data_IF_834217407842
#
_entry.id   IF_834217407842
#
_cell.length_a   1.000
_cell.length_b   1.000
_cell.length_c   1.000
_cell.angle_alpha   90.00
_cell.angle_beta   90.00
_cell.angle_gamma   90.00
#
_symmetry.space_group_name_H-M   'P 1'
#
loop_
_entity.id
_entity.type
_entity.pdbx_description
1 polymer ?
#
# COMPACT_ATOMS: atom_id res chain seq x y z
N UNK A 1 -0.95 15.70 -14.25
CA UNK A 1 -0.65 15.83 -12.77
C UNK A 1 -1.11 14.42 -11.93
N UNK A 2 -0.89 13.53 -12.07
CA UNK A 2 -1.24 11.94 -11.23
C UNK A 2 -0.20 11.25 -10.91
N UNK A 3 1.17 11.56 -10.34
CA UNK A 3 2.64 11.11 -10.11
C UNK A 3 2.59 10.83 -8.71
N UNK A 4 1.65 11.78 -7.86
CA UNK A 4 2.37 12.07 -6.35
C UNK A 4 1.46 11.21 -5.53
N UNK A 5 0.07 10.80 -5.72
CA UNK A 5 -0.72 9.53 -5.03
C UNK A 5 0.28 8.23 -4.90
N UNK A 6 0.83 7.53 -4.11
CA UNK A 6 0.83 5.78 -3.87
C UNK A 6 0.00 5.29 -3.74
N UNK A 7 0.66 4.00 -4.78
CA UNK A 7 -0.64 3.11 -5.21
C UNK A 7 -1.32 1.81 -4.52
N UNK A 8 -0.75 1.83 -3.01
CA UNK A 8 -1.10 0.80 -2.39
C UNK A 8 -2.12 1.24 -1.20
N UNK A 9 -2.99 0.41 -1.38
CA UNK A 9 -4.75 0.35 -0.27
C UNK A 9 -3.83 1.38 1.08
N UNK A 10 -3.14 0.31 1.39
CA UNK A 10 -2.45 1.02 3.13
C UNK A 10 -2.26 2.30 3.28
N UNK A 11 -1.30 3.06 2.22
CA UNK A 11 -0.99 4.41 2.43
C UNK A 11 -2.03 5.29 2.02
N UNK A 12 -3.10 4.63 1.28
CA UNK A 12 -4.50 5.70 1.54
C UNK A 12 -5.07 5.16 2.44
N UNK A 13 -5.15 4.47 3.47
CA UNK A 13 -6.14 4.10 4.53
C UNK A 13 -5.10 5.31 5.46
N UNK A 14 -3.86 5.02 5.56
CA UNK A 14 -2.84 6.21 6.03
C UNK A 14 -3.18 7.56 6.40
N UNK A 15 -3.54 8.38 4.83
CA UNK A 15 -3.74 9.50 4.79
C UNK A 15 -5.35 9.44 5.43
N UNK A 16 -5.96 8.85 4.78
CA UNK A 16 -7.74 9.21 5.32
C UNK A 16 -7.24 9.08 6.77
N UNK A 17 -6.76 8.55 7.73
CA UNK A 17 -6.42 7.90 9.22
C UNK A 17 -6.54 9.75 9.81
N UNK A 18 -4.37 10.38 8.98
CA UNK A 18 -4.22 11.13 8.96
C UNK A 18 -5.19 12.59 9.29
N UNK A 19 -5.94 12.13 7.98
CA UNK A 19 -6.43 13.59 7.42
C UNK A 19 -7.86 13.94 8.49
N UNK A 20 -8.30 12.42 8.65
CA UNK A 20 -9.09 12.47 9.95
C UNK A 20 -8.69 12.95 11.24
N UNK A 21 -7.72 12.48 11.43
CA UNK A 21 -7.33 13.23 12.95
C UNK A 21 -6.76 14.61 12.91
N UNK A 22 -5.97 15.40 12.07
CA UNK A 22 -6.13 16.64 11.72
C UNK A 22 -7.03 17.37 11.74
N UNK A 23 -7.95 16.95 11.06
CA UNK A 23 -9.29 17.78 10.82
C UNK A 23 -10.09 17.61 12.38
N UNK A 24 -9.83 16.78 12.87
CA UNK A 24 -10.26 16.64 14.33
C UNK A 24 -9.97 17.54 15.15
N UNK A 25 -8.48 17.62 15.30
CA UNK A 25 -7.89 18.28 16.25
C UNK A 25 -7.90 19.89 15.64
N UNK A 26 -7.66 20.06 14.40
CA UNK A 26 -8.23 21.43 14.12
C UNK A 26 -9.62 21.95 14.87
N UNK A 27 -10.77 21.13 14.55
CA UNK A 27 -11.93 21.22 14.67
C UNK A 27 -12.17 21.85 16.34
N UNK A 28 -11.04 20.84 17.35
CA UNK A 28 -11.30 21.20 18.80
C UNK A 28 -10.57 22.21 18.85
N UNK A 29 -9.34 22.72 18.22
CA UNK A 29 -8.63 23.68 18.99
C UNK A 29 -9.55 25.28 18.04
N UNK A 30 -10.43 24.90 17.14
CA UNK A 30 -11.64 25.91 16.88
C UNK A 30 -13.20 26.10 18.16
N UNK A 31 -13.46 25.10 18.44
CA UNK A 31 -14.26 24.65 19.21
C UNK A 31 -13.67 25.76 20.95
N UNK A 32 -12.82 25.41 21.13
CA UNK A 32 -12.11 25.43 22.63
C UNK A 32 -11.70 27.49 21.94
N UNK A 33 -11.22 27.66 21.25
CA UNK A 33 -11.57 29.26 21.11
C UNK A 33 -12.18 29.77 20.66
N UNK A 34 -13.47 29.63 20.49
CA UNK A 34 -14.68 30.01 20.67
C UNK A 34 -15.21 29.78 21.83
N UNK A 35 -14.91 29.25 22.39
CA UNK A 35 -15.81 28.59 23.95
C UNK A 35 -14.84 29.76 24.92
N UNK A 36 -13.41 29.68 24.92
CA UNK A 36 -12.60 30.64 25.50
C UNK A 36 -12.91 32.17 24.87
N UNK A 37 -13.53 33.21 23.85
CA UNK A 37 -13.91 33.97 23.45
C UNK A 37 -15.18 34.07 24.52
N UNK A 38 -16.18 33.33 24.12
CA UNK A 38 -17.57 33.67 24.83
C UNK A 38 -17.57 33.91 26.53
N UNK A 39 -16.97 33.02 27.18
CA UNK A 39 -16.55 32.68 28.04
C UNK A 39 -16.13 34.42 29.02
N UNK A 40 -14.96 34.71 28.46
CA UNK A 40 -14.34 35.94 28.45
C UNK A 40 -15.13 36.88 28.47
N UNK A 41 -16.36 37.45 27.29
CA UNK A 41 -16.96 38.28 27.07
C UNK A 41 -18.31 38.43 28.13
N UNK A 42 -18.42 37.14 28.75
CA UNK A 42 -19.13 37.52 30.24
C UNK A 42 -19.01 37.58 30.92
N UNK A 43 -17.63 37.15 31.58
CA UNK A 43 -16.81 37.93 32.52
C UNK A 43 -16.31 39.62 32.67
N UNK A 44 -16.27 39.98 30.92
CA UNK A 44 -16.15 41.40 31.15
C UNK A 44 -17.47 42.02 31.44
N UNK A 45 -18.66 41.40 30.59
CA UNK A 45 -19.57 42.07 31.17
C UNK A 45 -20.32 42.34 32.57
N UNK A 46 -20.01 41.55 33.61
CA UNK A 46 -20.01 41.38 34.83
C UNK A 46 -19.67 42.25 35.53
N UNK A 47 -18.01 42.53 35.04
CA UNK A 47 -16.69 43.06 36.01
C UNK A 47 -17.80 44.71 35.65
N UNK A 48 -18.00 45.00 34.32
CA UNK A 48 -18.49 46.11 33.68
C UNK A 48 -19.66 46.59 34.78
N UNK A 49 -20.81 45.58 35.12
CA UNK A 49 -22.24 45.68 35.66
C UNK A 49 -21.43 46.05 37.02
N UNK A 50 -20.78 44.80 37.55
CA UNK A 50 -20.46 45.25 39.62
C UNK A 50 -19.22 46.89 39.68
N UNK A 51 -19.01 46.93 38.81
CA UNK A 51 -18.03 47.96 38.42
C UNK A 51 -19.07 49.25 38.58
N UNK A 52 -20.14 49.61 37.73
CA UNK A 52 -21.16 50.38 37.52
C UNK A 52 -21.64 50.74 38.65
N UNK A 53 -22.56 49.91 39.58
CA UNK A 53 -22.59 49.35 40.61
C UNK A 53 -21.94 50.16 41.86
N UNK A 54 -20.61 49.62 41.74
CA UNK A 54 -19.88 50.21 42.85
C UNK A 54 -19.45 51.96 42.83
N UNK A 55 -19.70 52.31 41.59
CA UNK A 55 -19.14 53.77 41.33
C UNK A 55 -20.57 54.81 41.58
N UNK A 56 -21.90 54.11 40.91
CA UNK A 56 -22.99 54.44 41.33
C UNK A 56 -23.07 55.00 42.79
N UNK A 57 -23.13 53.92 43.76
CA UNK A 57 -23.58 53.76 45.40
C UNK A 57 -22.25 54.78 45.99
N UNK A 58 -20.91 54.27 45.44
CA UNK A 58 -20.22 55.06 46.01
C UNK A 58 -21.04 57.36 45.69
N UNK A 59 -21.56 57.43 44.47
CA UNK A 59 -21.56 58.42 44.05
C UNK A 59 -23.04 59.59 44.51
N UNK A 60 -23.67 58.22 45.15
CA UNK A 60 -25.51 58.21 44.85
C UNK A 60 -25.83 59.55 45.62
N UNK A 61 -25.12 59.71 47.30
CA UNK A 61 -25.28 60.65 48.08
C UNK A 61 -24.59 61.56 47.77
N UNK A 62 -23.66 61.77 46.81
CA UNK A 62 -22.69 62.90 46.72
C UNK A 62 -23.49 63.86 45.86
N UNK A 63 -23.28 65.35 46.43
CA UNK A 63 -23.63 66.45 45.18
C UNK A 63 -23.08 66.62 44.06
N UNK A 64 -23.95 67.23 43.12
CA UNK A 64 -23.28 67.45 41.47
C UNK A 64 -21.90 67.65 41.26
N UNK A 65 -21.56 68.69 42.37
CA UNK A 65 -19.98 68.67 42.33
C UNK A 65 -18.85 68.01 42.74
N UNK A 66 -19.36 67.30 44.34
CA UNK A 66 -18.73 66.14 44.61
C UNK A 66 -18.37 65.29 44.18
N UNK A 67 -19.36 64.51 43.61
CA UNK A 67 -19.28 63.80 42.27
C UNK A 67 -18.10 63.91 40.79
N UNK A 68 -18.19 65.39 40.75
CA UNK A 68 -17.04 65.69 39.40
C UNK A 68 -15.33 65.91 40.04
N UNK A 69 -15.80 66.20 41.63
CA UNK A 69 -14.19 65.57 42.35
C UNK A 69 -14.46 64.18 42.81
N UNK A 70 -14.63 63.55 42.79
CA UNK A 70 -14.73 62.37 43.17
C UNK A 70 -14.11 61.39 41.80
N UNK A 71 -15.03 62.03 40.96
CA UNK A 71 -14.48 61.32 39.57
C UNK A 71 -12.94 61.63 38.74
N UNK A 72 -12.61 62.69 39.34
CA UNK A 72 -11.35 63.35 39.11
C UNK A 72 -10.13 62.68 39.88
N UNK A 73 -10.54 62.21 40.97
CA UNK A 73 -9.85 61.63 41.70
C UNK A 73 -9.19 60.11 42.09
N UNK A 74 -10.40 59.58 40.99
CA UNK A 74 -10.68 58.05 40.79
C UNK A 74 -9.71 57.93 39.29
N UNK A 75 -9.70 58.99 38.34
CA UNK A 75 -8.98 59.06 37.26
C UNK A 75 -8.16 58.14 37.21
N UNK A 76 -8.03 57.10 36.49
CA UNK A 76 -6.17 56.55 35.92
C UNK A 76 -6.73 56.44 34.21
N UNK A 77 -4.66 56.20 33.87
CA UNK A 77 -4.80 55.95 32.33
C UNK A 77 -5.82 54.51 31.82
N UNK A 78 -5.47 53.63 32.53
CA UNK A 78 -6.40 52.18 32.17
C UNK A 78 -7.81 51.92 32.33
N UNK A 79 -8.11 53.33 33.50
CA UNK A 79 -9.94 53.42 33.55
C UNK A 79 -10.12 54.86 33.42
N UNK A 80 -10.47 55.40 32.53
CA UNK A 80 -11.21 56.71 32.50
C UNK A 80 -12.26 56.55 33.06
N UNK A 81 -12.43 57.42 33.83
CA UNK A 81 -13.82 58.20 34.79
C UNK A 81 -14.41 59.77 34.91
N UNK A 82 -15.38 59.98 34.48
CA UNK A 82 -15.30 61.10 34.18
C UNK A 82 -17.45 61.59 34.40
N UNK A 83 -17.44 62.29 34.95
CA UNK A 83 -18.86 62.94 35.18
C UNK A 83 -18.95 64.20 34.46
N UNK A 84 -19.84 64.49 33.51
CA UNK A 84 -20.01 65.40 32.76
C UNK A 84 -22.02 65.58 32.78
N UNK A 85 -22.13 66.92 31.51
CA UNK A 85 -23.27 66.91 31.22
C UNK A 85 -24.23 66.33 29.77
N UNK A 86 -23.20 65.20 29.11
CA UNK A 86 -22.91 64.59 28.63
C UNK A 86 -22.49 63.21 28.55
N UNK A 87 -23.34 62.12 27.46
CA UNK A 87 -22.51 61.05 27.77
C UNK A 87 -21.70 60.89 26.62
N UNK A 88 -20.95 60.22 26.63
CA UNK A 88 -19.43 59.04 25.75
C UNK A 88 -20.68 58.68 25.13
N UNK A 89 -21.20 57.70 25.36
CA UNK A 89 -21.85 56.86 24.67
C UNK A 89 -23.46 57.85 24.19
N UNK A 90 -22.88 58.11 22.76
CA UNK A 90 -24.02 59.07 22.18
C UNK A 90 -25.29 58.40 21.73
N UNK A 91 -25.37 56.98 21.29
CA UNK A 91 -26.37 56.51 20.63
C UNK A 91 -26.84 55.89 21.66
N UNK A 92 -28.43 55.46 21.96
CA UNK A 92 -29.70 55.46 22.57
C UNK A 92 -29.71 54.10 21.79
N UNK A 93 -29.19 53.34 20.97
CA UNK A 93 -29.27 51.52 20.89
C UNK A 93 -27.86 50.77 21.08
N UNK A 94 -28.03 49.83 21.83
CA UNK A 94 -27.00 49.11 21.67
C UNK A 94 -26.61 48.59 20.67
N UNK A 95 -24.74 48.37 20.52
CA UNK A 95 -24.52 48.01 19.43
C UNK A 95 -25.10 46.18 19.31
N UNK A 96 -25.15 45.30 19.98
CA UNK A 96 -25.63 43.93 19.72
C UNK A 96 -26.74 43.85 20.79
N UNK A 97 -27.05 42.40 21.13
CA UNK A 97 -28.58 42.27 21.83
C UNK A 97 -27.79 42.08 22.89
N UNK A 98 -26.51 41.28 23.00
CA UNK A 98 -25.58 41.56 24.85
C UNK A 98 -25.70 42.36 25.28
N UNK A 99 -25.29 43.84 24.99
CA UNK A 99 -24.99 44.87 25.89
C UNK A 99 -26.25 45.73 25.83
N UNK A 100 -27.39 45.15 24.79
CA UNK A 100 -29.12 45.81 25.16
C UNK A 100 -29.31 45.13 26.45
N UNK A 101 -29.29 43.76 26.27
CA UNK A 101 -29.43 43.24 27.99
C UNK A 101 -28.64 43.42 29.36
N UNK A 102 -27.46 43.95 29.51
CA UNK A 102 -26.98 44.70 30.03
C UNK A 102 -27.29 45.94 30.04
N UNK A 103 -27.58 46.83 29.43
CA UNK A 103 -27.97 48.16 29.35
C UNK A 103 -29.15 48.01 30.44
N UNK A 104 -30.18 47.39 30.26
CA UNK A 104 -31.54 46.68 30.92
C UNK A 104 -31.64 46.60 32.20
N UNK A 105 -30.73 45.30 32.55
CA UNK A 105 -29.58 44.84 33.72
C UNK A 105 -29.08 46.14 34.93
N UNK A 106 -28.51 47.40 34.04
CA UNK A 106 -27.79 48.28 34.62
C UNK A 106 -29.10 49.62 35.11
N UNK A 107 -29.82 49.54 34.06
CA UNK A 107 -31.01 50.52 34.60
C UNK A 107 -31.94 49.45 35.72
N UNK A 108 -32.40 48.50 35.58
CA UNK A 108 -33.13 47.95 36.73
C UNK A 108 -32.54 47.65 37.94
N UNK A 109 -31.65 47.17 38.10
CA UNK A 109 -30.57 47.06 39.16
C UNK A 109 -30.10 48.51 40.07
N UNK A 110 -29.74 49.48 39.07
CA UNK A 110 -28.99 51.03 39.46
C UNK A 110 -30.31 51.70 39.45
N UNK A 111 -31.71 51.98 39.26
CA UNK A 111 -32.70 52.64 39.51
C UNK A 111 -33.08 52.84 40.65
N UNK A 112 -32.58 52.23 41.89
CA UNK A 112 -33.01 52.69 43.49
C UNK A 112 -31.71 53.33 43.39
N UNK A 113 -31.03 54.06 43.12
CA UNK A 113 -29.69 54.87 42.87
C UNK A 113 -29.85 56.26 42.04
N UNK A 114 -31.01 56.30 41.53
CA UNK A 114 -31.63 57.29 41.03
C UNK A 114 -30.91 57.45 39.45
N UNK A 115 -30.14 56.46 39.03
CA UNK A 115 -30.11 56.26 37.48
C UNK A 115 -31.20 55.99 36.82
N UNK A 116 -31.36 56.78 35.49
CA UNK A 116 -32.47 56.80 35.04
C UNK A 116 -31.94 56.47 33.43
N UNK A 117 -31.05 56.32 32.78
CA UNK A 117 -30.62 55.78 31.33
C UNK A 117 -29.05 55.05 31.94
N UNK A 118 -28.62 53.87 30.91
CA UNK A 118 -27.74 53.73 30.67
C UNK A 118 -26.94 52.96 29.64
N UNK A 119 -26.32 53.55 28.72
CA UNK A 119 -25.64 53.06 27.87
C UNK A 119 -24.25 52.79 27.42
N UNK A 120 -24.13 51.66 26.96
CA UNK A 120 -22.72 50.72 26.70
C UNK A 120 -22.27 50.13 25.59
N UNK A 121 -21.13 50.69 25.33
CA UNK A 121 -20.65 50.47 23.96
C UNK A 121 -19.47 50.32 24.03
N UNK A 122 -19.10 49.13 22.86
CA UNK A 122 -17.62 48.33 22.88
C UNK A 122 -16.85 49.23 21.99
N UNK A 123 -15.21 49.72 21.81
CA UNK A 123 -14.81 50.73 21.82
C UNK A 123 -13.79 50.50 20.84
N UNK A 124 -12.98 50.11 19.89
CA UNK A 124 -12.06 49.35 19.37
C UNK A 124 -10.63 49.90 19.95
N UNK A 125 -9.95 49.49 20.01
CA UNK A 125 -8.29 49.78 20.62
C UNK A 125 -8.19 51.14 19.92
N UNK A 126 -8.00 52.00 20.58
CA UNK A 126 -7.59 53.04 20.28
C UNK A 126 -5.79 52.63 19.87
N UNK A 127 -5.22 52.57 18.72
CA UNK A 127 -3.90 52.78 18.15
C UNK A 127 -3.38 53.92 18.35
N UNK A 128 -3.43 55.03 19.68
CA UNK A 128 -2.26 56.11 20.04
C UNK A 128 -1.11 55.35 19.87
N UNK A 129 -0.61 56.03 18.67
CA UNK A 129 0.99 56.49 18.37
C UNK A 129 1.50 57.08 19.23
N UNK A 130 1.72 56.94 20.46
CA UNK A 130 3.13 57.47 20.97
C UNK A 130 3.47 56.86 22.40
N UNK A 131 4.83 56.57 22.09
CA UNK A 131 5.59 56.80 23.27
C UNK A 131 5.30 56.75 24.38
N UNK A 132 4.75 55.80 25.19
CA UNK A 132 5.14 54.44 26.48
C UNK A 132 6.58 55.01 26.81
N UNK A 133 7.58 55.53 26.92
CA UNK A 133 9.02 55.85 27.78
C UNK A 133 9.13 53.71 27.82
N UNK A 134 10.30 53.54 27.37
CA UNK A 134 10.62 51.75 27.05
C UNK A 134 11.89 52.30 28.78
N UNK A 135 10.83 52.17 29.66
CA UNK A 135 11.84 51.45 30.72
C UNK A 135 11.79 49.81 30.34
N UNK A 136 12.81 49.68 29.52
CA UNK A 136 13.31 48.24 29.53
C UNK A 136 13.18 47.36 31.27
N UNK A 137 12.38 46.81 31.68
CA UNK A 137 12.22 46.28 32.90
C UNK A 137 13.81 45.88 33.36
N UNK A 138 14.25 46.54 34.27
CA UNK A 138 15.82 45.92 34.75
C UNK A 138 15.73 44.03 34.63
N UNK A 139 17.30 43.53 35.65
CA UNK A 139 17.35 42.18 34.69
C UNK A 139 16.76 41.59 36.25
N UNK A 140 16.05 41.92 36.97
CA UNK A 140 15.77 41.38 38.57
C UNK A 140 14.10 41.28 38.44
N UNK A 141 13.69 41.70 37.51
CA UNK A 141 11.87 41.72 37.84
C UNK A 141 11.50 40.11 38.21
N UNK A 142 10.80 40.16 39.29
CA UNK A 142 10.32 38.23 39.13
C UNK A 142 9.33 37.72 38.24
N UNK A 143 9.00 36.75 38.19
CA UNK A 143 7.87 36.29 37.16
C UNK A 143 6.66 36.86 36.83
N UNK A 144 5.90 37.49 38.31
CA UNK A 144 4.73 37.57 38.63
C UNK A 144 4.90 39.24 38.18
N UNK A 145 5.34 39.86 38.37
CA UNK A 145 6.11 41.08 37.66
C UNK A 145 5.98 41.36 36.54
N UNK A 146 6.32 40.39 35.77
CA UNK A 146 6.72 40.72 34.22
C UNK A 146 5.43 40.25 33.67
N UNK A 147 4.46 38.77 34.12
CA UNK A 147 3.33 38.92 33.73
C UNK A 147 1.91 40.20 34.08
N UNK A 148 2.45 40.65 34.71
CA UNK A 148 1.81 41.76 35.40
C UNK A 148 2.17 42.95 34.30
N UNK A 149 3.33 43.50 34.03
CA UNK A 149 3.32 44.35 32.63
C UNK A 149 2.93 43.62 31.56
N UNK A 150 2.95 42.75 31.45
CA UNK A 150 2.74 42.41 30.19
C UNK A 150 1.45 42.08 29.68
N UNK A 151 0.35 41.82 31.02
CA UNK A 151 -1.08 41.67 30.78
C UNK A 151 -1.48 43.28 30.80
N UNK A 152 -0.71 44.44 31.67
CA UNK A 152 -1.04 45.68 31.66
C UNK A 152 -1.09 46.32 30.26
N UNK A 153 0.23 45.83 29.64
CA UNK A 153 0.25 46.62 28.35
C UNK A 153 -1.10 45.89 26.90
N UNK A 154 -1.10 44.50 27.17
CA UNK A 154 -2.15 44.08 26.57
C UNK A 154 -3.35 44.79 26.74
N UNK A 155 -3.89 45.21 27.93
CA UNK A 155 -4.69 45.55 28.12
C UNK A 155 -4.84 46.88 27.91
N UNK A 156 -4.05 47.66 27.75
CA UNK A 156 -3.79 48.92 27.20
C UNK A 156 -3.89 48.87 25.79
N UNK A 157 -3.40 47.84 24.78
CA UNK A 157 -3.84 47.56 23.64
C UNK A 157 -5.29 46.79 23.26
N UNK A 158 -6.29 46.65 23.86
CA UNK A 158 -7.66 45.46 24.38
C UNK A 158 -8.58 46.73 23.83
N UNK A 159 -9.54 46.11 23.06
CA UNK A 159 -11.05 46.80 23.02
C UNK A 159 -11.20 46.98 24.51
N UNK A 160 -12.23 48.22 24.54
CA UNK A 160 -12.53 48.62 25.69
C UNK A 160 -14.29 48.87 25.65
N UNK A 161 -15.02 48.67 26.46
CA UNK A 161 -16.33 49.06 27.02
C UNK A 161 -16.52 50.06 27.47
N UNK A 162 -16.95 51.19 27.21
CA UNK A 162 -17.07 51.97 27.80
C UNK A 162 -18.73 52.29 27.94
N UNK A 163 -19.49 52.67 29.38
CA UNK A 163 -20.71 52.73 29.79
C UNK A 163 -20.66 54.27 30.36
N UNK A 164 -22.05 55.39 29.66
CA UNK A 164 -22.82 55.93 30.40
C UNK A 164 -24.30 55.41 31.08
N UNK A 165 -23.68 56.21 32.16
CA UNK A 165 -25.11 56.16 33.47
C UNK A 165 -25.46 57.17 33.82
N UNK A 166 -26.65 57.99 33.36
CA UNK A 166 -27.57 59.12 33.69
C UNK A 166 -28.33 59.10 34.78
N UNK A 167 -27.68 60.15 36.08
CA UNK A 167 -28.36 60.08 37.31
C UNK A 167 -29.53 60.98 36.84
N UNK A 168 -30.53 61.40 37.72
CA UNK A 168 -32.17 62.02 37.97
C UNK A 168 -31.87 63.44 37.81
N UNK A 169 -30.84 63.94 38.07
CA UNK A 169 -30.43 65.66 38.15
C UNK A 169 -29.83 65.60 36.68
N UNK A 170 -29.96 64.80 35.66
CA UNK A 170 -29.21 65.09 34.26
C UNK A 170 -28.06 64.89 34.07
N UNK A 171 -26.97 64.78 35.29
CA UNK A 171 -25.69 64.19 34.65
C UNK A 171 -25.08 63.04 34.55
N UNK A 172 -24.30 63.13 33.51
CA UNK A 172 -23.71 61.38 33.29
C UNK A 172 -22.46 61.31 33.54
N UNK A 173 -22.58 59.80 34.60
CA UNK A 173 -20.95 59.32 34.89
C UNK A 173 -20.77 58.20 33.47
N UNK A 174 -19.39 58.93 33.23
CA UNK A 174 -18.81 57.98 32.05
C UNK A 174 -17.74 57.51 32.80
N UNK A 175 -17.77 56.04 31.89
CA UNK A 175 -16.39 55.20 32.77
C UNK A 175 -16.01 53.76 31.84
N UNK A 176 -14.86 53.46 31.21
CA UNK A 176 -14.09 52.38 30.53
C UNK A 176 -13.72 51.32 31.31
N UNK A 177 -14.39 50.20 30.58
CA UNK A 177 -13.42 49.19 31.41
C UNK A 177 -12.47 47.90 29.90
N UNK A 178 -11.83 48.07 30.26
CA UNK A 178 -10.56 47.31 28.96
C UNK A 178 -11.07 45.71 28.81
N UNK A 179 -11.21 45.54 27.68
CA UNK A 179 -12.03 44.38 27.64
C UNK A 179 -10.61 43.16 28.13
N UNK A 180 -10.79 41.91 28.11
CA UNK A 180 -9.88 40.83 28.72
C UNK A 180 -9.30 40.46 27.37
N UNK A 181 -8.20 40.44 26.90
CA UNK A 181 -7.17 40.19 25.87
C UNK A 181 -7.49 38.35 25.48
N UNK A 182 -7.39 38.05 24.92
CA UNK A 182 -7.69 36.58 24.12
C UNK A 182 -6.72 36.09 23.51
N UNK A 183 -5.46 36.29 24.54
CA UNK A 183 -4.15 35.56 23.61
C UNK A 183 -4.51 33.96 22.52
N UNK A 184 -3.37 34.67 21.55
CA UNK A 184 -3.69 33.20 20.52
C UNK A 184 -3.31 31.75 20.85
N UNK A 185 -4.07 31.40 20.35
CA UNK A 185 -4.58 29.34 21.32
C UNK A 185 -3.04 29.11 20.72
N UNK A 186 -2.30 29.31 19.69
CA UNK A 186 -0.87 29.05 19.28
C UNK A 186 0.17 30.46 20.26
N UNK A 187 0.13 29.99 21.20
CA UNK A 187 1.60 30.39 21.66
C UNK A 187 2.86 30.19 21.56
N UNK A 188 3.87 30.35 21.63
CA UNK A 188 5.03 29.87 21.93
C UNK A 188 5.38 28.44 22.92
N UNK A 189 5.11 28.86 24.15
CA UNK A 189 5.05 28.11 25.25
C UNK A 189 3.80 26.68 24.87
N UNK A 190 3.28 27.22 24.19
CA UNK A 190 1.82 25.95 24.15
C UNK A 190 2.22 25.14 22.74
N UNK A 191 2.68 25.52 22.18
CA UNK A 191 3.57 24.74 20.53
C UNK A 191 4.30 23.02 20.80
N UNK A 192 5.16 23.26 21.78
CA UNK A 192 5.48 22.41 22.24
C UNK A 192 4.27 21.22 22.61
N UNK A 193 3.71 21.54 23.17
CA UNK A 193 3.00 20.11 23.64
C UNK A 193 2.02 19.94 22.44
N UNK A 194 1.23 21.14 21.78
CA UNK A 194 0.53 20.60 20.42
C UNK A 194 1.08 19.81 19.65
N UNK A 195 2.64 20.12 19.39
CA UNK A 195 3.40 19.19 18.62
C UNK A 195 3.85 18.07 19.12
N UNK A 196 4.02 17.87 20.31
CA UNK A 196 3.89 16.41 21.15
C UNK A 196 3.21 15.80 20.46
N UNK A 197 1.84 15.82 21.23
CA UNK A 197 0.53 15.25 20.61
C UNK A 197 0.27 15.07 19.06
N UNK A 198 0.17 15.96 18.04
CA UNK A 198 0.65 15.92 16.60
C UNK A 198 1.57 14.56 16.53
N UNK A 199 2.99 14.38 17.05
CA UNK A 199 3.68 13.83 17.11
C UNK A 199 3.13 11.71 17.23
N UNK A 200 2.60 12.05 18.38
CA UNK A 200 2.22 11.16 19.19
C UNK A 200 0.77 10.13 18.23
N UNK A 201 0.44 11.21 17.51
CA UNK A 201 -0.62 10.61 17.08
C UNK A 201 0.11 9.94 15.26
N UNK A 202 0.49 10.56 14.85
CA UNK A 202 1.57 10.42 13.38
C UNK A 202 2.31 8.84 13.90
N UNK A 203 2.88 8.42 15.19
CA UNK A 203 3.67 7.61 15.41
C UNK A 203 3.12 6.17 15.61
N UNK A 204 1.59 6.75 16.38
CA UNK A 204 0.62 5.98 16.75
C UNK A 204 0.01 5.48 15.08
N UNK A 205 -0.25 6.17 14.62
CA UNK A 205 -1.24 6.06 13.33
C UNK A 205 0.17 5.13 12.38
N UNK A 206 1.24 5.58 12.13
CA UNK A 206 2.11 4.66 11.34
C UNK A 206 2.50 3.34 11.98
N UNK A 207 2.62 3.13 13.04
CA UNK A 207 2.89 1.71 13.84
C UNK A 207 1.21 1.25 13.50
N UNK A 208 0.34 1.42 13.75
CA UNK A 208 -1.08 0.68 13.37
C UNK A 208 -0.83 0.27 11.74
N UNK A 209 -0.61 1.20 11.17
CA UNK A 209 -0.82 0.61 9.57
C UNK A 209 0.20 -0.34 9.28
N UNK A 210 1.34 -0.13 10.03
CA UNK A 210 2.84 -1.20 9.73
C UNK A 210 1.77 -2.77 10.23
N UNK A 211 1.30 -2.66 11.43
CA UNK A 211 0.37 -3.69 12.61
C UNK A 211 -0.50 -4.20 11.83
N UNK A 212 -1.48 -3.62 10.66
CA UNK A 212 -2.11 -4.43 10.00
C UNK A 212 -2.11 -4.51 8.76
N UNK A 213 -1.08 -4.22 7.80
CA UNK A 213 -0.71 -4.58 7.11
C UNK A 213 0.57 -5.35 6.39
N UNK A 214 1.41 -5.56 7.28
CA UNK A 214 2.37 -6.61 8.00
C UNK A 214 1.78 -8.29 7.41
N UNK A 215 0.56 -8.64 7.63
CA UNK A 215 -0.12 -9.58 7.23
C UNK A 215 -0.32 -9.93 5.89
N UNK A 216 -0.38 -9.09 4.93
CA UNK A 216 -0.47 -9.17 3.73
C UNK A 216 0.57 -9.71 2.65
N UNK A 217 1.84 -8.94 2.71
CA UNK A 217 3.70 -8.87 2.54
C UNK A 217 3.54 -10.43 3.21
N UNK A 218 3.35 -10.86 4.09
CA UNK A 218 3.36 -12.62 4.81
C UNK A 218 3.02 -13.38 3.66
N UNK A 219 1.72 -13.35 3.93
CA UNK A 219 0.77 -13.94 2.38
C UNK A 219 1.04 -13.88 1.08
N UNK A 220 1.76 -12.54 0.54
CA UNK A 220 2.22 -13.08 -0.69
C UNK A 220 3.43 -13.44 -0.89
N UNK A 221 4.44 -13.15 0.23
CA UNK A 221 5.96 -13.91 -0.20
C UNK A 221 5.15 -15.44 0.44
N UNK A 222 4.79 -15.90 1.06
CA UNK A 222 4.02 -17.22 1.32
C UNK A 222 4.15 -17.95 0.37
N UNK A 223 3.06 -17.66 -0.47
CA UNK A 223 2.22 -17.67 -2.07
C UNK A 223 3.18 -18.16 -2.77
N UNK A 224 3.97 -17.35 -3.42
CA UNK A 224 5.22 -16.78 -4.05
C UNK A 224 6.31 -18.13 -3.94
N UNK A 225 6.39 -18.17 -2.42
CA UNK A 225 7.41 -19.35 -2.01
C UNK A 225 7.16 -21.04 -2.42
N UNK A 226 5.64 -21.06 -1.45
CA UNK A 226 4.66 -22.28 -2.09
C UNK A 226 4.95 -22.84 -3.66
N UNK A 227 4.76 -21.47 -4.23
CA UNK A 227 4.53 -21.84 -5.95
C UNK A 227 6.23 -22.36 -6.94
N UNK A 228 7.52 -21.98 -5.83
CA UNK A 228 8.48 -22.10 -6.21
C UNK A 228 9.00 -23.38 -5.94
N UNK A 229 8.70 -23.59 -5.01
CA UNK A 229 8.84 -24.72 -4.10
C UNK A 229 8.14 -25.24 -2.68
N UNK A 230 7.34 -26.11 -3.33
CA UNK A 230 6.10 -27.03 -2.60
C UNK A 230 7.35 -27.23 -1.16
N UNK A 231 8.24 -27.96 -1.25
CA UNK A 231 8.88 -28.66 -0.07
C UNK A 231 9.56 -27.98 0.75
N UNK A 232 9.60 -26.00 0.75
CA UNK A 232 9.70 -25.31 1.60
C UNK A 232 9.01 -25.34 3.04
N UNK A 233 9.83 -24.77 4.09
CA UNK A 233 9.49 -25.01 5.15
C UNK A 233 7.58 -24.00 5.66
N UNK A 234 7.17 -24.98 6.23
CA UNK A 234 5.38 -24.25 6.84
C UNK A 234 6.23 -22.58 7.40
N UNK A 235 4.75 -21.69 7.16
CA UNK A 235 4.72 -20.80 7.20
C UNK A 235 4.76 -20.20 9.07
N UNK A 236 5.44 -19.49 10.13
CA UNK A 236 5.77 -19.42 11.49
C UNK A 236 3.99 -18.80 11.84
N UNK A 237 3.67 -19.92 12.69
CA UNK A 237 2.15 -19.20 13.18
C UNK A 237 2.30 -18.44 14.21
N UNK A 238 3.10 -17.11 14.22
CA UNK A 238 3.14 -16.63 15.28
C UNK A 238 2.61 -15.09 15.16
N UNK A 239 1.98 -13.82 15.46
CA UNK A 239 1.23 -12.79 15.21
C UNK A 239 0.19 -12.67 16.22
N UNK A 240 -0.71 -11.99 15.39
CA UNK A 240 -2.74 -11.57 15.93
C UNK A 240 -2.97 -12.93 15.31
N UNK A 241 -4.72 -12.80 16.21
CA UNK A 241 -5.17 -14.29 16.13
C UNK A 241 -5.29 -13.87 14.66
N UNK A 242 -5.60 -12.93 13.79
CA UNK A 242 -6.04 -13.32 12.38
C UNK A 242 -4.97 -13.58 11.61
N UNK A 243 -3.50 -13.56 11.74
CA UNK A 243 -2.48 -13.92 11.07
C UNK A 243 -2.38 -15.17 11.74
N UNK A 244 -2.40 -15.67 12.36
CA UNK A 244 -2.29 -17.13 12.94
C UNK A 244 -3.37 -17.83 12.22
N UNK A 245 -3.87 -17.49 12.03
CA UNK A 245 -5.66 -18.09 11.48
C UNK A 245 -5.41 -18.27 10.08
N UNK A 246 -4.63 -17.20 9.17
CA UNK A 246 -4.20 -17.33 8.08
C UNK A 246 -3.34 -17.93 7.93
N UNK A 247 -2.09 -17.78 8.20
CA UNK A 247 -1.04 -19.04 8.41
C UNK A 247 -1.25 -20.44 8.29
N UNK A 248 -2.23 -20.64 9.55
CA UNK A 248 -2.81 -21.89 9.40
C UNK A 248 -3.24 -22.29 8.33
N UNK A 249 -4.22 -21.96 7.79
CA UNK A 249 -5.24 -22.25 6.31
C UNK A 249 -4.20 -22.47 5.40
N UNK A 250 -3.09 -21.59 5.41
CA UNK A 250 -2.20 -21.87 4.24
C UNK A 250 -1.06 -22.79 4.60
N UNK A 251 -0.68 -23.18 5.42
CA UNK A 251 0.14 -24.17 5.87
C UNK A 251 -0.71 -25.19 5.94
N UNK A 252 -1.82 -25.70 6.19
CA UNK A 252 -3.09 -26.91 5.39
C UNK A 252 -2.99 -26.96 4.09
N UNK A 253 -3.16 -25.65 3.40
CA UNK A 253 -3.24 -26.04 1.69
C UNK A 253 -1.64 -26.19 1.18
N UNK A 254 -1.05 -26.16 1.60
CA UNK A 254 0.57 -26.92 1.55
C UNK A 254 0.84 -28.16 1.51
N UNK A 255 0.09 -28.32 3.18
CA UNK A 255 -0.21 -29.70 3.37
C UNK A 255 -0.80 -30.47 2.04
N UNK A 256 -1.93 -30.27 1.98
CA UNK A 256 -2.70 -30.90 0.99
C UNK A 256 -2.12 -30.85 -0.21
N UNK A 257 -1.54 -29.85 -1.08
CA UNK A 257 -1.13 -30.02 -2.06
C UNK A 257 0.55 -31.45 -1.91
N UNK A 258 1.10 -30.98 -1.40
CA UNK A 258 2.37 -32.22 -0.62
C UNK A 258 2.02 -33.59 -0.98
N UNK A 259 0.96 -33.61 -0.61
CA UNK A 259 -0.04 -35.30 0.21
C UNK A 259 -0.48 -35.70 -1.72
N UNK A 260 -1.66 -34.63 -2.41
CA UNK A 260 -1.33 -34.57 -3.64
C UNK A 260 -0.68 -35.01 -4.85
N UNK A 261 0.54 -34.33 -4.42
CA UNK A 261 1.79 -34.41 -5.46
C UNK A 261 2.54 -35.91 -5.17
N UNK A 262 3.12 -36.29 -3.56
CA UNK A 262 3.45 -37.36 -3.67
C UNK A 262 2.57 -38.79 -3.61
N UNK A 263 1.19 -38.70 -3.91
CA UNK A 263 0.30 -39.51 -4.36
C UNK A 263 0.27 -40.11 -5.99
N UNK A 264 0.58 -38.57 -6.72
CA UNK A 264 0.34 -38.86 -8.20
C UNK A 264 1.91 -39.35 -8.38
N UNK A 265 2.85 -39.17 -7.67
CA UNK A 265 4.18 -39.84 -8.04
C UNK A 265 4.38 -41.40 -7.48
N UNK A 266 3.87 -41.57 -6.26
CA UNK A 266 3.70 -43.11 -5.63
C UNK A 266 2.92 -44.26 -6.97
N UNK A 267 1.37 -43.40 -7.59
CA UNK A 267 0.60 -43.83 -8.56
C UNK A 267 1.12 -44.24 -9.83
N UNK A 268 2.38 -43.03 -10.01
CA UNK A 268 3.03 -43.03 -11.06
C UNK A 268 4.18 -44.35 -11.10
N UNK A 269 4.96 -44.07 -10.00
CA UNK A 269 6.08 -45.71 -10.05
C UNK A 269 5.34 -46.34 -9.49
N UNK A 270 4.37 -46.91 -9.56
CA UNK A 270 3.84 -48.33 -8.88
C UNK A 270 2.90 -48.72 -10.44
N UNK A 271 2.49 -47.80 -10.76
CA UNK A 271 2.23 -48.05 -12.28
C UNK A 271 3.29 -48.60 -13.68
N UNK A 272 4.17 -47.81 -13.21
CA UNK A 272 5.50 -48.21 -14.20
C UNK A 272 5.70 -49.42 -13.79
N UNK A 273 6.01 -50.15 -12.60
CA UNK A 273 6.54 -51.43 -11.91
C UNK A 273 5.65 -52.43 -12.39
N UNK A 274 4.25 -52.44 -12.00
CA UNK A 274 3.35 -53.28 -12.30
C UNK A 274 2.92 -53.38 -14.26
N UNK A 275 3.35 -52.58 -14.64
CA UNK A 275 3.28 -52.86 -16.11
C UNK A 275 4.42 -53.26 -16.68
N UNK A 276 5.78 -52.92 -16.77
CA UNK A 276 6.81 -53.51 -16.81
C UNK A 276 6.95 -55.05 -16.37
N UNK A 277 6.73 -55.61 -15.30
CA UNK A 277 6.52 -56.70 -15.21
C UNK A 277 5.57 -57.77 -15.96
N UNK A 278 4.37 -57.70 -16.75
CA UNK A 278 3.54 -58.35 -17.90
C UNK A 278 4.74 -58.01 -19.59
N UNK A 279 5.12 -56.81 -19.51
CA UNK A 279 5.39 -56.79 -20.47
C UNK A 279 6.93 -57.33 -20.69
N UNK A 280 8.07 -57.68 -19.44
CA UNK A 280 9.12 -58.57 -19.95
C UNK A 280 8.45 -59.89 -20.14
N UNK A 281 7.63 -60.43 -19.55
CA UNK A 281 7.16 -61.65 -19.65
C UNK A 281 6.57 -61.75 -21.09
N UNK A 282 5.69 -60.91 -21.45
CA UNK A 282 5.52 -60.93 -23.12
C UNK A 282 6.79 -61.08 -23.89
N UNK A 283 7.63 -59.89 -23.79
CA UNK A 283 8.91 -60.29 -24.72
C UNK A 283 9.64 -61.23 -24.78
N UNK A 284 10.07 -61.98 -23.38
CA UNK A 284 10.30 -63.36 -23.03
C UNK A 284 9.93 -64.09 -24.00
N UNK A 285 8.53 -64.33 -23.89
CA UNK A 285 7.54 -65.36 -24.67
C UNK A 285 7.56 -65.25 -25.89
N UNK A 286 7.42 -64.43 -26.40
CA UNK A 286 8.04 -63.55 -28.18
C UNK A 286 9.04 -64.34 -28.16
N UNK A 287 10.60 -64.43 -27.89
CA UNK A 287 11.56 -64.84 -28.13
C UNK A 287 11.86 -66.06 -28.60
N UNK A 288 10.97 -66.90 -27.36
CA UNK A 288 10.95 -68.44 -27.67
C UNK A 288 9.53 -68.97 -28.43
N UNK A 289 9.20 -68.20 -29.43
CA UNK A 289 9.01 -68.51 -30.49
C UNK A 289 9.39 -68.68 -32.00
N UNK A 290 9.28 -70.05 -32.54
CA UNK A 290 9.74 -69.55 -33.97
C UNK A 290 9.62 -68.49 -34.82
N UNK A 291 11.06 -68.29 -35.74
CA UNK A 291 10.70 -66.99 -36.99
C UNK A 291 9.23 -67.23 -37.17
N UNK A 292 8.47 -66.38 -37.43
CA UNK A 292 7.38 -66.05 -37.94
C UNK A 292 6.67 -64.44 -38.35
N UNK A 293 6.12 -64.57 -39.46
CA UNK A 293 5.37 -62.93 -39.56
C UNK A 293 4.75 -62.81 -38.54
N UNK A 294 3.98 -63.48 -37.73
CA UNK A 294 3.42 -63.18 -36.20
C UNK A 294 3.91 -63.02 -35.27
N UNK A 295 5.07 -64.08 -35.18
CA UNK A 295 5.83 -62.94 -34.57
C UNK A 295 6.56 -61.89 -34.54
N UNK A 296 7.18 -61.07 -35.41
CA UNK A 296 7.39 -60.16 -35.85
C UNK A 296 6.05 -58.98 -35.69
N UNK A 297 4.93 -59.08 -36.37
CA UNK A 297 4.43 -58.34 -35.91
C UNK A 297 3.73 -58.34 -34.50
N UNK A 298 3.73 -59.39 -33.53
CA UNK A 298 3.76 -59.16 -32.07
C UNK A 298 4.98 -58.55 -31.49
N UNK A 299 5.82 -58.71 -31.92
CA UNK A 299 7.06 -57.73 -31.32
C UNK A 299 7.32 -56.56 -31.41
N UNK A 300 6.70 -56.40 -32.95
CA UNK A 300 5.76 -54.43 -33.17
C UNK A 300 4.77 -53.78 -32.01
N UNK A 301 3.65 -55.01 -31.95
CA UNK A 301 2.89 -54.26 -31.25
C UNK A 301 2.83 -54.12 -29.60
N UNK A 302 3.88 -55.13 -29.55
CA UNK A 302 4.44 -55.51 -27.82
C UNK A 302 5.36 -53.91 -27.83
N UNK A 303 5.91 -53.80 -28.70
CA UNK A 303 7.05 -52.39 -28.74
C UNK A 303 6.72 -50.90 -28.56
N UNK A 304 5.25 -51.29 -29.44
CA UNK A 304 3.97 -49.82 -29.43
C UNK A 304 3.96 -49.71 -28.08
N UNK A 305 3.16 -50.95 -27.28
CA UNK A 305 2.79 -50.76 -26.14
C UNK A 305 3.72 -50.01 -25.00
N UNK A 306 5.07 -50.89 -25.49
CA UNK A 306 6.19 -50.80 -24.44
C UNK A 306 6.46 -48.85 -24.21
N UNK A 307 6.76 -48.26 -25.64
CA UNK A 307 6.52 -47.06 -25.82
C UNK A 307 5.49 -45.93 -25.32
N UNK A 308 4.21 -46.48 -25.58
CA UNK A 308 3.07 -45.85 -25.10
C UNK A 308 3.02 -45.36 -23.47
N UNK A 309 3.04 -46.92 -22.86
CA UNK A 309 3.35 -47.16 -21.45
C UNK A 309 4.63 -45.93 -20.77
N UNK A 310 5.59 -46.15 -21.33
CA UNK A 310 7.19 -45.61 -21.25
C UNK A 310 6.63 -43.77 -21.04
N UNK A 311 6.15 -43.52 -21.86
CA UNK A 311 5.66 -42.20 -22.44
C UNK A 311 4.23 -41.30 -21.04
N UNK A 312 3.89 -42.32 -21.18
CA UNK A 312 2.74 -41.79 -19.69
C UNK A 312 3.03 -42.21 -18.58
N UNK A 313 3.93 -43.34 -18.25
CA UNK A 313 5.06 -43.35 -16.45
C UNK A 313 6.04 -41.87 -16.79
N UNK A 314 6.37 -41.62 -17.56
CA UNK A 314 7.62 -40.67 -17.46
C UNK A 314 6.60 -39.48 -17.93
N UNK A 315 5.44 -39.06 -18.48
CA UNK A 315 4.79 -37.48 -18.41
C UNK A 315 4.73 -37.97 -16.34
N UNK A 316 4.03 -38.49 -15.92
CA UNK A 316 3.71 -38.63 -14.92
C UNK A 316 4.97 -38.45 -13.63
N UNK A 317 5.77 -39.38 -13.90
CA UNK A 317 6.87 -38.62 -13.37
C UNK A 317 7.93 -37.62 -13.27
N UNK A 318 7.36 -36.49 -14.76
CA UNK A 318 8.47 -35.47 -15.14
C UNK A 318 8.45 -34.48 -13.88
N UNK A 319 7.63 -34.33 -12.86
CA UNK A 319 7.99 -33.54 -11.72
C UNK A 319 8.63 -33.77 -10.96
N UNK A 320 8.95 -35.24 -10.80
CA UNK A 320 9.30 -35.88 -9.88
C UNK A 320 10.47 -36.20 -9.32
N UNK A 321 11.50 -36.12 -10.73
CA UNK A 321 12.94 -36.39 -10.61
C UNK A 321 13.67 -35.43 -10.09
N UNK A 322 14.45 -35.77 -8.89
CA UNK A 322 15.34 -35.31 -7.87
C UNK A 322 16.38 -34.63 -8.89
N UNK A 323 16.51 -34.06 -10.14
CA UNK A 323 18.06 -34.61 -10.94
C UNK A 323 18.47 -33.01 -10.47
N UNK A 324 19.59 -32.50 -10.20
CA UNK A 324 20.40 -31.71 -9.95
C UNK A 324 20.56 -30.72 -10.93
N UNK A 325 20.52 -28.89 -11.12
CA UNK A 325 20.62 -28.89 -12.45
C UNK A 325 22.26 -28.56 -12.41
N UNK A 326 22.69 -29.00 -13.80
CA UNK A 326 24.40 -29.38 -13.38
C UNK A 326 24.62 -28.13 -15.07
N UNK A 327 26.26 -27.70 -14.71
CA UNK A 327 26.46 -27.16 -16.23
C UNK A 327 26.73 -28.24 -17.44
N UNK A 328 25.43 -28.36 -18.85
CA UNK A 328 25.58 -28.93 -19.83
C UNK A 328 26.52 -27.90 -21.08
N UNK A 329 27.50 -29.26 -21.77
CA UNK A 329 27.74 -28.90 -22.90
C UNK A 329 26.68 -29.21 -24.01
N UNK A 330 25.99 -28.09 -24.17
CA UNK A 330 24.55 -28.35 -25.04
C UNK A 330 24.75 -28.81 -26.85
N UNK A 331 26.22 -28.28 -26.83
CA UNK A 331 26.86 -28.44 -28.49
C UNK A 331 26.76 -30.34 -28.19
N UNK A 332 27.58 -31.04 -27.26
CA UNK A 332 27.75 -32.25 -26.96
C UNK A 332 26.77 -33.35 -26.62
N UNK A 333 25.71 -32.86 -25.75
CA UNK A 333 24.13 -33.25 -25.95
C UNK A 333 23.82 -33.44 -27.16
N UNK A 334 23.63 -32.13 -27.95
CA UNK A 334 22.74 -32.30 -29.21
C UNK A 334 23.22 -33.37 -30.39
N UNK A 335 24.66 -33.58 -30.26
CA UNK A 335 26.15 -33.99 -31.34
C UNK A 335 25.51 -35.43 -30.67
N UNK A 336 25.48 -35.91 -29.71
CA UNK A 336 25.28 -37.27 -28.95
C UNK A 336 23.98 -37.72 -29.71
N UNK A 337 22.79 -37.31 -29.49
CA UNK A 337 21.70 -37.38 -29.84
C UNK A 337 21.58 -37.55 -31.33
N UNK A 338 21.74 -36.59 -31.67
CA UNK A 338 21.99 -36.54 -33.64
C UNK A 338 22.73 -37.83 -34.16
N UNK A 339 23.94 -38.19 -33.63
CA UNK A 339 24.38 -39.50 -33.78
C UNK A 339 23.92 -40.72 -34.18
N UNK A 340 22.51 -40.77 -32.87
CA UNK A 340 21.64 -41.90 -33.09
C UNK A 340 20.36 -41.90 -34.36
N UNK A 341 20.39 -40.93 -35.21
CA UNK A 341 19.63 -40.83 -35.81
C UNK A 341 20.12 -40.80 -37.60
N UNK A 342 19.92 -41.67 -38.77
CA UNK A 342 20.69 -41.33 -39.62
C UNK A 342 20.23 -40.94 -40.62
N UNK A 343 18.81 -39.64 -40.30
CA UNK A 343 17.96 -38.60 -41.15
C UNK A 343 18.17 -37.75 -40.48
N UNK A 344 19.38 -37.43 -39.29
CA UNK A 344 19.47 -36.04 -39.03
C UNK A 344 21.05 -35.67 -39.34
N UNK A 345 20.97 -34.35 -39.56
CA UNK A 345 21.86 -33.45 -39.98
C UNK A 345 22.27 -32.39 -39.24
N UNK A 346 23.28 -31.42 -39.21
CA UNK A 346 23.97 -30.27 -39.03
C UNK A 346 23.98 -29.98 -39.98
N UNK A 347 23.24 -27.91 -40.38
CA UNK A 347 23.50 -27.68 -41.10
C UNK A 347 25.10 -26.58 -41.22
N UNK A 348 25.76 -26.37 -42.37
CA UNK A 348 27.29 -25.94 -42.50
C UNK A 348 27.48 -24.33 -41.63
N UNK A 349 26.30 -23.58 -41.95
CA UNK A 349 26.31 -23.04 -40.31
C UNK A 349 26.66 -22.76 -39.43
N UNK A 350 26.38 -24.37 -38.88
CA UNK A 350 26.47 -24.88 -37.14
C UNK A 350 27.60 -25.05 -36.26
N UNK A 351 28.68 -23.93 -36.09
CA UNK A 351 29.48 -24.51 -35.24
C UNK A 351 29.56 -23.67 -33.95
N UNK A 352 29.21 -23.11 -33.48
CA UNK A 352 28.96 -22.36 -32.15
C UNK A 352 29.85 -23.58 -30.87
N UNK A 353 30.54 -23.40 -30.61
CA UNK A 353 31.23 -24.09 -29.62
C UNK A 353 31.44 -23.19 -28.11
N UNK A 354 30.71 -23.55 -26.80
CA UNK A 354 31.36 -23.63 -25.65
C UNK A 354 29.80 -23.33 -25.25
N UNK A 355 28.61 -23.67 -25.83
CA UNK A 355 26.89 -23.47 -25.41
C UNK A 355 27.05 -24.20 -24.20
N UNK A 356 27.07 -23.42 -23.17
CA UNK A 356 26.76 -23.93 -21.71
C UNK A 356 25.57 -23.79 -21.25
N UNK A 357 24.35 -24.54 -20.98
CA UNK A 357 23.45 -24.08 -20.11
C UNK A 357 23.49 -24.83 -18.63
N UNK A 358 22.53 -24.20 -17.67
CA UNK A 358 22.25 -24.96 -16.42
C UNK A 358 21.00 -26.01 -16.66
N UNK A 359 20.81 -26.98 -17.03
CA UNK A 359 19.99 -27.80 -16.25
C UNK A 359 19.89 -28.97 -15.99
N UNK A 360 18.74 -29.75 -15.96
CA UNK A 360 18.59 -31.26 -15.82
C UNK A 360 19.74 -32.23 -16.62
N UNK A 361 20.23 -32.74 -16.64
CA UNK A 361 21.07 -33.74 -18.02
C UNK A 361 20.00 -34.53 -18.45
N UNK A 362 19.51 -35.48 -17.63
CA UNK A 362 18.74 -36.41 -18.17
C UNK A 362 17.17 -36.21 -18.56
N UNK A 363 16.86 -35.02 -18.26
CA UNK A 363 15.60 -33.90 -18.21
C UNK A 363 15.57 -33.22 -19.70
N UNK A 364 16.99 -32.90 -19.84
CA UNK A 364 17.42 -32.11 -21.22
C UNK A 364 17.96 -32.90 -22.16
N UNK A 365 18.39 -33.99 -22.14
CA UNK A 365 18.27 -35.12 -22.67
C UNK A 365 17.00 -35.42 -23.87
N UNK A 366 16.17 -35.63 -23.06
CA UNK A 366 15.01 -36.05 -23.36
C UNK A 366 14.12 -35.19 -24.09
N UNK A 367 14.18 -33.78 -23.93
CA UNK A 367 13.71 -32.88 -24.34
C UNK A 367 14.41 -32.88 -25.79
N UNK A 368 15.46 -32.67 -26.12
CA UNK A 368 16.24 -33.13 -26.94
C UNK A 368 15.63 -34.10 -28.06
N UNK A 369 15.69 -34.97 -27.23
CA UNK A 369 15.28 -36.68 -28.02
C UNK A 369 14.05 -36.11 -28.52
N UNK A 370 12.67 -35.73 -27.68
CA UNK A 370 11.65 -35.36 -28.14
C UNK A 370 11.32 -34.95 -29.46
N UNK A 371 11.69 -33.47 -29.20
CA UNK A 371 11.89 -32.96 -30.78
C UNK A 371 12.80 -33.29 -31.94
N UNK A 372 13.87 -34.25 -31.75
CA UNK A 372 15.01 -34.70 -33.02
C UNK A 372 13.67 -35.72 -33.14
N UNK A 373 13.18 -36.60 -32.48
CA UNK A 373 12.32 -37.33 -32.92
C UNK A 373 10.88 -37.42 -33.55
N UNK A 374 10.73 -35.97 -32.69
CA UNK A 374 8.96 -35.47 -34.01
C UNK A 374 9.69 -35.18 -35.08
N UNK A 375 10.84 -34.32 -35.73
CA UNK A 375 11.13 -34.02 -36.61
C UNK A 375 11.42 -35.11 -37.68
N UNK A 376 12.16 -36.36 -37.26
CA UNK A 376 12.35 -37.71 -38.35
C UNK A 376 10.97 -38.09 -38.40
N UNK A 377 10.13 -38.24 -37.12
CA UNK A 377 8.74 -39.03 -37.80
C UNK A 377 8.15 -38.41 -38.81
N UNK A 378 7.68 -37.24 -38.58
CA UNK A 378 6.77 -36.38 -39.21
C UNK A 378 7.43 -35.55 -40.42
N UNK A 379 8.46 -35.11 -40.43
CA UNK A 379 8.87 -34.54 -41.56
C UNK A 379 10.43 -35.24 -42.31
N UNK A 380 10.41 -36.60 -42.05
CA UNK A 380 11.39 -37.30 -42.67
C UNK A 380 12.49 -37.53 -42.19
N UNK A 381 13.53 -36.30 -42.43
CA UNK A 381 14.78 -35.61 -42.11
C UNK A 381 14.47 -34.04 -40.88
N UNK A 382 15.47 -34.21 -40.15
CA UNK A 382 16.09 -33.20 -39.31
C UNK A 382 16.91 -33.28 -39.51
N UNK A 383 17.19 -31.01 -39.89
CA UNK A 383 18.29 -30.13 -39.91
C UNK A 383 18.23 -29.42 -39.00
N UNK A 384 19.56 -29.80 -38.02
CA UNK A 384 19.86 -29.08 -36.85
C UNK A 384 20.85 -27.75 -36.94
N UNK A 385 20.68 -26.86 -36.53
CA UNK A 385 21.09 -25.64 -36.38
C UNK A 385 21.21 -24.94 -34.91
N UNK A 386 22.48 -24.94 -33.88
CA UNK A 386 22.85 -24.65 -33.03
C UNK A 386 23.46 -23.55 -32.93
N UNK A 387 23.06 -21.79 -32.40
CA UNK A 387 23.65 -20.73 -32.41
C UNK A 387 23.83 -20.31 -30.96
N UNK A 388 24.67 -19.70 -30.72
CA UNK A 388 24.48 -18.28 -29.74
C UNK A 388 23.66 -17.49 -30.08
N UNK A 389 22.61 -16.83 -29.07
CA UNK A 389 21.89 -15.74 -29.58
C UNK A 389 21.54 -14.31 -28.24
N UNK A 390 22.69 -13.73 -28.23
CA UNK A 390 22.93 -12.90 -26.85
C UNK A 390 23.33 -14.04 -25.79
N UNK A 391 22.63 -13.50 -24.77
CA UNK A 391 22.38 -14.51 -23.42
C UNK A 391 21.80 -15.82 -23.46
N UNK A 392 21.35 -16.44 -24.70
CA UNK A 392 20.62 -17.48 -25.12
C UNK A 392 21.40 -18.56 -25.93
N UNK A 393 21.14 -19.69 -25.91
CA UNK A 393 21.33 -20.65 -26.79
C UNK A 393 20.30 -21.07 -27.54
N UNK A 394 20.28 -21.12 -29.13
CA UNK A 394 19.06 -21.41 -30.06
C UNK A 394 19.48 -22.69 -30.57
N UNK A 395 18.85 -23.51 -30.01
CA UNK A 395 18.74 -24.81 -31.05
C UNK A 395 17.76 -24.62 -32.42
N UNK A 396 17.68 -24.82 -33.46
CA UNK A 396 16.50 -24.82 -34.26
C UNK A 396 16.33 -25.89 -35.31
N UNK A 397 15.31 -26.85 -35.45
CA UNK A 397 15.50 -27.98 -35.84
C UNK A 397 14.20 -27.57 -37.14
N UNK A 398 14.88 -27.84 -38.24
CA UNK A 398 13.90 -27.67 -39.66
C UNK A 398 13.55 -29.43 -40.07
N UNK A 399 12.45 -29.52 -40.64
CA UNK A 399 12.01 -30.87 -40.77
C UNK A 399 11.39 -30.18 -42.05
N UNK A 400 11.45 -31.99 -43.29
CA UNK A 400 11.03 -31.61 -44.39
C UNK A 400 9.63 -32.15 -45.03
N UNK A 401 8.77 -31.94 -43.59
CA UNK A 401 7.33 -32.36 -43.56
C UNK A 401 6.25 -31.27 -43.73
N UNK A 402 5.05 -31.45 -43.88
CA UNK A 402 3.57 -30.70 -44.18
C UNK A 402 3.74 -29.74 -43.56
N UNK A 403 4.44 -29.42 -42.19
CA UNK A 403 4.19 -28.31 -41.71
C UNK A 403 3.02 -28.79 -40.65
N UNK A 404 2.08 -27.75 -39.86
CA UNK A 404 1.16 -27.85 -39.16
C UNK A 404 0.24 -26.40 -39.72
N UNK A 405 -0.90 -26.76 -39.78
CA UNK A 405 -2.10 -25.96 -40.00
C UNK A 405 -1.69 -24.23 -38.98
N UNK A 406 -1.71 -23.70 -39.32
CA UNK A 406 -1.28 -22.31 -38.37
C UNK A 406 -2.44 -22.28 -37.11
N UNK A 407 -3.45 -22.48 -37.15
CA UNK A 407 -4.69 -22.48 -36.43
C UNK A 407 -4.58 -24.00 -34.87
N UNK A 408 -3.54 -24.40 -35.39
CA UNK A 408 -3.09 -25.87 -34.69
C UNK A 408 -2.34 -25.74 -34.09
N UNK A 409 -1.19 -24.53 -34.33
CA UNK A 409 0.60 -24.87 -33.70
C UNK A 409 0.53 -24.71 -32.49
N UNK A 410 -0.31 -23.90 -31.28
CA UNK A 410 -1.10 -24.01 -30.56
C UNK A 410 -1.53 -25.08 -29.76
N UNK A 411 -1.82 -25.76 -30.30
CA UNK A 411 -2.64 -26.81 -29.59
C UNK A 411 -2.12 -27.81 -29.63
N UNK A 412 -0.89 -27.90 -30.27
CA UNK A 412 0.22 -29.32 -30.69
C UNK A 412 0.80 -29.42 -29.30
N UNK A 413 0.51 -28.46 -28.77
CA UNK A 413 1.06 -28.52 -26.79
C UNK A 413 0.76 -29.23 -26.05
N UNK A 414 -0.62 -29.49 -26.35
CA UNK A 414 -1.63 -29.97 -25.67
C UNK A 414 -1.36 -31.15 -24.88
N UNK A 415 -1.62 -32.31 -23.77
CA UNK A 415 -1.22 -33.43 -23.39
C UNK A 415 -2.69 -34.10 -24.22
N UNK A 416 -1.90 -35.30 -25.02
CA UNK A 416 -2.99 -36.02 -25.83
C UNK A 416 -3.21 -35.53 -27.42
N UNK A 417 -3.08 -34.19 -27.92
CA UNK A 417 -2.73 -33.90 -29.17
C UNK A 417 -2.16 -34.44 -30.20
N UNK A 418 -2.68 -34.79 -30.84
CA UNK A 418 -2.55 -35.20 -32.55
C UNK A 418 -3.59 -34.51 -33.08
N UNK A 419 -2.39 -34.34 -34.49
CA UNK A 419 -3.08 -33.76 -36.17
C UNK A 419 -3.67 -34.69 -37.00
N UNK A 420 -3.19 -35.76 -37.19
CA UNK A 420 -3.90 -37.02 -37.91
C UNK A 420 -4.84 -37.99 -36.83
N UNK A 421 -5.89 -38.27 -37.47
CA UNK A 421 -7.05 -38.82 -37.20
C UNK A 421 -6.75 -40.43 -38.05
N UNK A 422 -5.76 -40.75 -38.84
CA UNK A 422 -5.54 -42.20 -39.19
C UNK A 422 -4.42 -42.45 -37.67
N UNK A 423 -5.17 -43.81 -37.58
CA UNK A 423 -4.48 -45.16 -36.45
C UNK A 423 -3.30 -45.72 -37.54
N UNK A 424 -2.80 -44.82 -38.29
CA UNK A 424 -1.82 -45.57 -38.82
C UNK A 424 -0.64 -45.83 -38.16
N UNK A 425 -0.48 -47.12 -37.90
CA UNK A 425 0.65 -48.01 -36.80
C UNK A 425 2.00 -47.51 -36.84
N UNK A 426 2.35 -46.80 -38.10
CA UNK A 426 3.87 -46.44 -38.50
C UNK A 426 4.20 -44.85 -37.49
N UNK A 427 3.42 -44.04 -37.24
CA UNK A 427 3.80 -43.14 -36.32
C UNK A 427 3.83 -42.92 -35.06
N UNK A 428 3.62 -43.82 -34.12
CA UNK A 428 3.35 -44.58 -33.22
C UNK A 428 3.60 -43.56 -32.00
N UNK A 429 3.44 -41.89 -31.92
CA UNK A 429 2.92 -41.66 -30.00
C UNK A 429 1.77 -41.07 -29.73
N UNK A 430 1.75 -40.99 -28.82
CA UNK A 430 0.33 -40.52 -27.82
C UNK A 430 0.57 -39.23 -28.04
N UNK A 431 0.95 -38.27 -28.35
CA UNK A 431 1.77 -36.47 -28.58
C UNK A 431 1.33 -36.33 -27.14
N UNK A 432 2.06 -36.94 -26.80
CA UNK A 432 2.81 -36.23 -25.49
C UNK A 432 4.51 -35.59 -25.32
N UNK A 433 4.73 -36.30 -26.27
CA UNK A 433 6.43 -36.07 -26.50
C UNK A 433 6.54 -34.42 -26.58
N UNK A 434 6.33 -33.49 -27.23
CA UNK A 434 6.47 -32.55 -27.77
C UNK A 434 5.68 -31.33 -26.29
N UNK A 435 4.39 -31.48 -25.68
CA UNK A 435 4.45 -31.44 -24.08
C UNK A 435 5.27 -31.57 -23.19
N UNK A 436 5.94 -32.74 -22.77
CA UNK A 436 7.50 -33.45 -22.27
C UNK A 436 8.05 -32.37 -22.56
N UNK A 437 8.38 -32.27 -23.85
CA UNK A 437 9.78 -31.03 -24.13
C UNK A 437 9.22 -29.98 -23.74
N UNK A 438 8.28 -29.38 -23.96
CA UNK A 438 8.30 -28.15 -23.77
C UNK A 438 7.76 -27.45 -21.74
N UNK A 439 7.57 -28.42 -20.96
CA UNK A 439 7.79 -28.41 -19.91
C UNK A 439 9.15 -28.60 -19.00
N UNK A 440 10.01 -29.55 -19.95
CA UNK A 440 11.29 -29.46 -19.69
C UNK A 440 12.10 -28.23 -19.89
N UNK A 441 11.62 -27.48 -21.16
CA UNK A 441 12.62 -26.01 -21.46
C UNK A 441 12.07 -25.04 -20.69
N UNK A 442 10.78 -24.99 -20.15
CA UNK A 442 10.39 -24.44 -19.25
C UNK A 442 10.80 -23.90 -17.95
N UNK A 443 11.26 -26.11 -17.18
CA UNK A 443 11.71 -26.48 -16.44
C UNK A 443 13.05 -24.96 -16.34
N UNK A 444 14.05 -25.55 -17.38
CA UNK A 444 14.98 -25.01 -17.54
C UNK A 444 15.33 -23.36 -17.75
N UNK A 445 14.34 -22.53 -17.84
CA UNK A 445 14.21 -21.11 -17.98
C UNK A 445 14.42 -21.05 -19.21
N UNK A 446 13.52 -21.98 -20.63
CA UNK A 446 13.30 -21.73 -21.93
C UNK A 446 12.32 -21.78 -22.19
N UNK A 447 12.65 -22.09 -23.73
CA UNK A 447 10.90 -21.66 -24.30
C UNK A 447 11.00 -22.61 -25.37
N UNK A 448 10.10 -23.24 -26.13
CA UNK A 448 9.61 -24.08 -27.35
C UNK A 448 8.56 -23.52 -28.22
N UNK A 449 8.88 -22.85 -29.39
CA UNK A 449 8.69 -22.21 -30.47
C UNK A 449 8.29 -22.95 -31.72
N UNK A 450 7.04 -22.90 -32.05
CA UNK A 450 6.77 -23.93 -33.30
C UNK A 450 6.44 -23.05 -34.34
N UNK A 451 6.84 -22.63 -36.02
CA UNK A 451 6.39 -22.08 -36.92
C UNK A 451 6.76 -23.15 -38.29
N UNK A 452 5.55 -23.15 -39.39
CA UNK A 452 5.94 -23.57 -40.63
C UNK A 452 7.05 -22.51 -41.77
N UNK A 453 8.14 -23.40 -42.20
CA UNK A 453 8.73 -22.84 -42.80
C UNK A 453 8.67 -22.56 -44.01
N UNK A 454 9.17 -21.53 -44.68
CA UNK A 454 8.55 -20.89 -46.21
C UNK A 454 8.77 -21.99 -47.56
N UNK A 455 9.53 -22.77 -47.05
CA UNK A 455 10.36 -23.59 -48.16
C UNK A 455 9.54 -25.28 -48.11
N UNK A 456 8.52 -25.39 -47.06
CA UNK A 456 8.02 -26.56 -46.63
C UNK A 456 8.73 -27.25 -45.16
N UNK A 457 7.77 -27.68 -44.23
CA UNK A 457 8.33 -28.61 -42.91
C UNK A 457 7.95 -27.64 -42.08
N UNK A 458 8.23 -27.77 -40.25
CA UNK A 458 8.05 -27.09 -39.04
C UNK A 458 9.60 -26.94 -38.73
N UNK A 459 9.85 -25.83 -38.26
CA UNK A 459 10.68 -24.96 -38.13
C UNK A 459 10.40 -24.94 -36.63
N UNK A 460 11.09 -26.25 -35.73
CA UNK A 460 10.80 -26.08 -34.29
C UNK A 460 12.18 -25.46 -33.47
N UNK A 461 11.68 -24.62 -32.51
CA UNK A 461 12.76 -23.34 -31.79
C UNK A 461 13.18 -23.76 -30.47
N UNK A 462 13.98 -24.33 -30.14
CA UNK A 462 14.19 -24.53 -28.44
C UNK A 462 15.30 -23.15 -28.07
N UNK A 463 14.96 -22.42 -27.12
CA UNK A 463 15.40 -21.48 -26.37
C UNK A 463 16.28 -22.07 -25.09
N UNK A 464 17.11 -21.60 -24.89
CA UNK A 464 17.37 -21.68 -22.94
C UNK A 464 18.66 -20.48 -22.63
N UNK A 465 18.51 -20.34 -21.64
CA UNK A 465 19.47 -19.74 -21.09
C UNK A 465 20.88 -19.85 -21.15
N UNK A 466 21.66 -19.05 -21.59
CA UNK A 466 23.06 -19.26 -21.45
C UNK A 466 23.83 -19.34 -19.62
N UNK A 467 24.45 -19.94 -19.56
CA UNK A 467 24.94 -20.06 -18.23
C UNK A 467 26.11 -18.89 -18.18
N UNK A 468 26.05 -18.53 -16.98
CA UNK A 468 26.92 -17.24 -16.78
C UNK A 468 28.85 -17.42 -16.46
#
# INVERSE_FOLDING_TARGET
>A
MRRFLPQTLPVWVLLIVIAGLLISQVATLYIVSRDRAAANDVVDLYRLNDRAFSLVQLMHDASPDERKATASGLFNSTYALTVSDTPAVTSSIAGDDELAELEDILVGRLSKFGITDARVRRDPATREADDADGTAPGPDIGQVERDLLVLAADFAQSDKLTASLRFADGQWLNFTEPITPVGPILSFDSLPLYSLIAGLVVIMSIWSLRRLTAPYRMMETAVNRIGKDLKSPPIAESGSREVRAAAKAINAMQARLREYVEDREHLAAALAHDLRTPMTRMRLRLELLRKSAVREALAHDLADVEGIASSVIDFATFEVTEEKNERIDFWSLVESIADGYDDVSFDDETRSRGLICMARPVALKRCVTNLVQNAVTYGKKAHLTLRRSEDMILLTIRDEGPGIPQAQIDAVFGSFVRLEQSRNRQTGGLGLGLTIARNIARAAGGEISLSNNPGGGLLTQLRLPLAA
#
